data_IF_865795441870
#
_entry.id   IF_865795441870
#
_cell.length_a   1.000
_cell.length_b   1.000
_cell.length_c   1.000
_cell.angle_alpha   90.00
_cell.angle_beta   90.00
_cell.angle_gamma   90.00
#
_symmetry.space_group_name_H-M   'P 1'
#
loop_
_entity.id
_entity.type
_entity.pdbx_description
1 polymer ?
#
# COMPACT_ATOMS: atom_id res chain seq x y z
N UNK A 1 -17.15 13.28 12.81
CA UNK A 1 -17.62 14.35 12.92
C UNK A 1 -17.41 15.97 13.01
N UNK A 2 -17.37 16.03 14.42
CA UNK A 2 -16.91 17.28 15.43
C UNK A 2 -15.78 17.89 15.08
N UNK A 3 -14.88 16.81 15.40
CA UNK A 3 -13.13 17.14 15.03
C UNK A 3 -13.18 17.29 14.05
N UNK A 4 -13.53 16.49 12.97
CA UNK A 4 -13.32 16.42 11.78
C UNK A 4 -13.73 17.66 10.83
N UNK A 5 -14.80 18.42 11.83
CA UNK A 5 -15.43 19.53 10.77
C UNK A 5 -14.33 20.79 11.65
N UNK A 6 -13.79 20.52 12.77
CA UNK A 6 -12.88 21.98 13.59
C UNK A 6 -11.48 21.80 12.70
N UNK A 7 -11.13 21.00 12.07
CA UNK A 7 -9.88 20.39 11.49
C UNK A 7 -10.20 20.97 9.78
N UNK A 8 -11.17 20.74 9.22
CA UNK A 8 -11.58 21.08 8.03
C UNK A 8 -11.76 22.79 7.69
N UNK A 9 -12.23 23.64 9.18
CA UNK A 9 -12.00 25.16 9.67
C UNK A 9 -11.11 25.75 9.45
N UNK A 10 -9.78 24.76 10.25
CA UNK A 10 -8.27 24.81 10.01
C UNK A 10 -7.44 24.73 8.72
N UNK A 11 -7.97 23.80 7.87
CA UNK A 11 -7.58 24.07 6.47
C UNK A 11 -8.21 24.92 5.77
N UNK A 12 -9.18 25.53 5.60
CA UNK A 12 -9.78 26.58 5.32
C UNK A 12 -9.11 27.91 5.34
N UNK A 13 -8.91 28.05 6.52
CA UNK A 13 -8.01 29.11 6.97
C UNK A 13 -6.55 29.02 6.69
N UNK A 14 -6.08 28.42 7.00
CA UNK A 14 -4.42 27.89 6.28
C UNK A 14 -4.54 27.95 4.50
N UNK A 15 -5.87 27.90 3.69
CA UNK A 15 -5.68 27.45 2.74
C UNK A 15 -5.86 28.91 2.14
N UNK A 16 -6.57 30.19 2.71
CA UNK A 16 -6.98 31.75 2.66
C UNK A 16 -5.76 32.17 2.94
N UNK A 17 -5.44 32.15 3.67
CA UNK A 17 -3.61 32.57 3.77
C UNK A 17 -2.63 32.50 3.34
N UNK A 18 -2.65 31.17 2.73
CA UNK A 18 -1.58 30.94 1.45
C UNK A 18 -1.81 31.60 0.11
N UNK A 19 -3.44 31.37 -0.05
CA UNK A 19 -3.98 31.59 -1.40
C UNK A 19 -3.84 33.27 -1.39
N UNK A 20 -3.72 34.22 -0.89
CA UNK A 20 -3.09 35.60 -0.18
C UNK A 20 -2.33 35.92 -0.52
N UNK A 21 -0.94 35.11 -0.66
CA UNK A 21 0.50 35.55 -0.80
C UNK A 21 1.01 34.32 -2.20
N UNK A 22 -0.23 33.56 -2.75
CA UNK A 22 -0.03 32.59 -3.74
C UNK A 22 -1.51 32.62 -4.27
N UNK A 23 -1.66 33.45 -5.29
CA UNK A 23 -2.75 33.15 -6.31
C UNK A 23 -2.87 32.06 -6.80
N UNK A 24 -1.81 31.28 -7.33
CA UNK A 24 -1.50 29.93 -7.86
C UNK A 24 -2.13 28.75 -6.77
N UNK A 25 -2.05 28.83 -5.63
CA UNK A 25 -2.89 27.81 -4.80
C UNK A 25 -3.65 27.27 -4.49
N UNK A 26 -3.28 25.88 -4.62
CA UNK A 26 -4.47 24.59 -5.01
C UNK A 26 -5.21 24.48 -4.05
N UNK A 27 -6.56 24.52 -4.22
CA UNK A 27 -7.75 24.61 -3.28
C UNK A 27 -7.24 22.85 -2.77
N UNK A 28 -7.14 22.70 -1.41
CA UNK A 28 -7.31 21.44 -0.94
C UNK A 28 -8.84 20.43 -0.81
N UNK A 29 -8.89 19.28 -1.37
CA UNK A 29 -9.76 18.33 -0.84
C UNK A 29 -10.06 17.48 0.06
N UNK A 30 -10.63 17.27 0.72
CA UNK A 30 -10.89 16.47 1.98
C UNK A 30 -11.50 14.90 1.45
N UNK A 31 -11.09 14.07 2.52
CA UNK A 31 -11.52 12.93 3.13
C UNK A 31 -12.20 12.50 4.29
N UNK A 32 -13.43 12.00 4.02
CA UNK A 32 -14.10 12.02 5.71
C UNK A 32 -14.45 10.32 6.22
N UNK A 33 -14.77 10.27 7.03
CA UNK A 33 -15.42 8.69 7.42
C UNK A 33 -13.64 8.21 8.12
N UNK A 34 -13.88 6.98 8.52
CA UNK A 34 -13.36 5.98 8.82
C UNK A 34 -13.70 4.78 8.66
N UNK A 35 -12.77 3.62 7.92
CA UNK A 35 -12.77 1.98 8.05
C UNK A 35 -12.88 1.81 9.61
N UNK A 36 -14.07 0.81 9.87
CA UNK A 36 -14.14 0.01 11.26
C UNK A 36 -14.12 -1.16 11.09
N UNK A 37 -13.15 -2.30 11.43
CA UNK A 37 -11.90 -1.93 12.53
C UNK A 37 -10.93 -1.46 11.45
N UNK A 38 -10.51 -0.82 12.22
CA UNK A 38 -9.37 0.13 12.21
C UNK A 38 -7.93 -1.02 11.09
N UNK A 39 -7.23 -0.23 10.26
CA UNK A 39 -7.04 -0.90 9.00
C UNK A 39 -5.63 -1.57 9.50
N UNK A 40 -4.72 -2.58 8.79
CA UNK A 40 -3.38 -2.65 9.24
C UNK A 40 -3.28 -4.20 9.70
N UNK A 41 -3.57 -5.22 8.76
CA UNK A 41 -3.80 -6.57 9.42
C UNK A 41 -4.39 -6.62 10.84
N UNK A 42 -5.58 -7.52 10.71
CA UNK A 42 -6.52 -7.98 11.73
C UNK A 42 -5.71 -9.25 12.53
N UNK A 43 -5.95 -8.79 13.92
CA UNK A 43 -5.33 -9.72 15.20
C UNK A 43 -5.51 -10.55 15.21
N UNK A 44 -7.04 -11.26 14.23
CA UNK A 44 -7.39 -12.71 14.55
C UNK A 44 -7.93 -12.78 13.16
N UNK A 45 -7.55 -14.48 12.33
CA UNK A 45 -8.11 -14.91 11.55
C UNK A 45 -9.72 -14.61 11.81
N UNK A 46 -10.02 -13.38 10.85
CA UNK A 46 -11.51 -13.13 10.87
C UNK A 46 -12.27 -13.86 9.69
N UNK A 47 -13.36 -15.04 9.81
CA UNK A 47 -13.70 -15.87 8.98
C UNK A 47 -14.45 -14.88 7.73
N UNK A 48 -14.58 -13.73 7.90
CA UNK A 48 -14.86 -12.81 7.05
C UNK A 48 -15.19 -11.31 7.20
N UNK A 49 -14.91 -10.96 5.92
CA UNK A 49 -14.94 -9.04 6.16
C UNK A 49 -16.27 -8.60 5.65
N UNK A 50 -17.06 -7.74 6.57
CA UNK A 50 -18.35 -7.38 6.44
C UNK A 50 -18.36 -6.15 5.45
N UNK A 51 -18.72 -5.57 4.21
CA UNK A 51 -18.98 -4.36 4.05
C UNK A 51 -19.47 -3.35 5.01
N UNK A 52 -18.77 -2.00 4.79
CA UNK A 52 -19.43 -0.94 5.65
C UNK A 52 -21.24 -1.04 5.24
N UNK A 53 -22.34 -0.85 6.72
CA UNK A 53 -23.41 -0.84 6.44
C UNK A 53 -23.78 0.66 5.56
N UNK A 54 -24.76 0.51 4.54
CA UNK A 54 -25.04 1.64 3.69
C UNK A 54 -26.14 2.52 4.60
N UNK A 55 -26.62 2.06 5.66
CA UNK A 55 -27.46 2.83 6.74
C UNK A 55 -26.46 3.84 7.50
N UNK A 56 -25.39 3.05 7.76
CA UNK A 56 -24.46 3.88 9.12
C UNK A 56 -23.55 4.59 7.89
N UNK A 57 -22.99 4.04 6.64
CA UNK A 57 -22.12 5.33 5.47
C UNK A 57 -23.49 6.52 5.47
N UNK A 58 -24.88 6.60 5.21
CA UNK A 58 -25.50 7.75 5.21
C UNK A 58 -25.68 8.77 6.56
N UNK A 59 -25.65 7.97 7.44
CA UNK A 59 -25.79 8.11 8.86
C UNK A 59 -24.42 9.10 9.05
N UNK A 60 -23.43 8.39 8.88
CA UNK A 60 -21.69 9.24 9.25
C UNK A 60 -21.86 10.41 8.13
N UNK A 61 -22.65 10.31 7.11
CA UNK A 61 -22.35 11.28 5.60
C UNK A 61 -23.26 12.58 6.19
N UNK A 62 -24.55 12.67 6.76
CA UNK A 62 -25.12 13.30 7.05
C UNK A 62 -24.77 14.04 8.69
N UNK A 63 -24.29 13.33 9.67
CA UNK A 63 -23.61 14.24 11.00
C UNK A 63 -22.16 14.62 10.31
N UNK A 64 -21.57 14.24 9.67
CA UNK A 64 -20.35 14.86 9.07
C UNK A 64 -21.12 16.40 8.61
N UNK A 65 -21.68 16.56 7.31
CA UNK A 65 -22.45 17.68 6.43
C UNK A 65 -22.91 18.43 7.61
N UNK A 66 -23.57 18.16 8.92
CA UNK A 66 -24.00 18.84 9.85
C UNK A 66 -23.25 19.75 10.77
N UNK A 67 -22.22 18.58 11.33
CA UNK A 67 -21.21 19.56 12.07
C UNK A 67 -20.02 20.58 10.95
N UNK A 68 -19.75 20.20 9.66
CA UNK A 68 -19.21 21.02 8.64
C UNK A 68 -19.85 22.66 8.44
N UNK A 69 -21.13 22.45 8.54
CA UNK A 69 -22.51 23.62 8.50
C UNK A 69 -21.97 24.53 9.58
N UNK A 70 -22.21 23.31 10.77
CA UNK A 70 -22.24 24.69 12.27
C UNK A 70 -20.32 24.93 12.51
N UNK A 71 -19.73 24.26 12.28
CA UNK A 71 -17.83 24.70 12.05
C UNK A 71 -17.86 26.04 11.03
N UNK A 72 -18.92 25.89 10.06
CA UNK A 72 -18.60 27.09 8.99
C UNK A 72 -17.20 26.45 8.06
N UNK A 73 -17.37 25.55 8.25
CA UNK A 73 -16.41 24.22 7.49
C UNK A 73 -16.92 24.16 6.07
N UNK A 74 -16.20 24.08 4.86
CA UNK A 74 -17.00 23.75 3.53
C UNK A 74 -16.86 22.32 2.87
N UNK A 75 -18.20 22.08 3.59
CA UNK A 75 -18.92 20.43 3.06
C UNK A 75 -18.31 20.50 1.60
N UNK A 76 -18.19 21.27 0.58
CA UNK A 76 -18.15 21.23 -1.18
C UNK A 76 -16.68 20.63 -1.15
N UNK A 77 -15.54 20.79 -0.23
CA UNK A 77 -14.05 20.35 -0.36
C UNK A 77 -14.59 18.94 -0.24
N UNK A 78 -15.30 18.10 0.35
CA UNK A 78 -15.31 16.54 0.77
C UNK A 78 -15.58 16.27 -0.54
N UNK A 79 -14.60 15.59 -1.12
CA UNK A 79 -14.58 14.53 -2.42
C UNK A 79 -14.65 12.69 -2.38
N UNK A 80 -14.62 12.46 -1.44
CA UNK A 80 -14.79 11.06 -0.74
C UNK A 80 -14.87 11.01 0.69
N UNK A 81 -15.36 9.62 0.79
CA UNK A 81 -15.89 8.84 2.01
C UNK A 81 -14.81 7.63 2.65
N UNK A 82 -14.28 7.44 3.49
CA UNK A 82 -13.32 5.81 3.77
C UNK A 82 -14.52 4.99 4.10
N UNK A 83 -14.94 3.77 3.52
CA UNK A 83 -15.22 2.62 3.80
C UNK A 83 -14.53 1.78 3.99
N UNK A 84 -15.38 0.36 5.17
CA UNK A 84 -14.58 -1.05 4.17
C UNK A 84 -15.57 -1.48 3.19
N UNK A 85 -14.58 -1.90 2.20
CA UNK A 85 -15.42 -2.33 1.24
C UNK A 85 -15.94 -3.97 0.60
N UNK A 86 -15.15 -4.25 1.97
CA UNK A 86 -15.11 -5.75 1.95
C UNK A 86 -13.72 -6.83 1.58
N UNK A 87 -12.66 -5.68 2.03
CA UNK A 87 -11.23 -5.91 1.60
C UNK A 87 -10.34 -5.95 2.88
N UNK A 88 -9.97 -6.82 3.02
CA UNK A 88 -8.62 -6.79 4.32
C UNK A 88 -7.44 -8.00 3.84
N UNK A 89 -6.15 -7.88 4.32
CA UNK A 89 -5.60 -8.75 4.52
C UNK A 89 -4.37 -9.09 6.07
N UNK A 90 -4.28 -10.54 6.14
CA UNK A 90 -4.24 -11.02 7.56
C UNK A 90 -1.97 -10.96 7.84
N UNK A 91 -1.71 -12.48 8.25
CA UNK A 91 -0.70 -12.35 8.09
C UNK A 91 -0.25 -13.22 7.13
N UNK A 92 -1.03 -14.09 6.93
CA UNK A 92 -1.31 -15.59 5.79
C UNK A 92 -2.36 -15.18 4.70
N UNK A 93 -3.51 -14.81 4.84
CA UNK A 93 -4.82 -14.38 3.89
C UNK A 93 -4.59 -13.25 3.41
N UNK A 94 -5.30 -13.45 2.32
CA UNK A 94 -6.33 -11.78 1.41
C UNK A 94 -7.66 -12.22 1.31
N UNK A 95 -8.57 -11.34 1.78
CA UNK A 95 -9.94 -11.28 1.36
C UNK A 95 -10.26 -10.58 -0.17
N UNK A 96 -10.30 -11.19 -1.12
CA UNK A 96 -10.52 -10.75 -1.69
C UNK A 96 -11.63 -9.84 -2.08
N UNK A 97 -11.86 -8.80 -2.89
CA UNK A 97 -13.21 -7.70 -2.66
C UNK A 97 -14.12 -8.66 -3.87
N UNK A 98 -15.20 -8.75 -3.29
CA UNK A 98 -16.45 -9.13 -3.76
C UNK A 98 -17.56 -8.18 -3.81
N UNK A 99 -17.76 -8.12 -5.40
CA UNK A 99 -18.82 -7.21 -5.89
C UNK A 99 -20.31 -7.31 -5.06
N UNK A 100 -20.34 -8.59 -4.90
CA UNK A 100 -22.28 -9.18 -4.84
C UNK A 100 -22.32 -9.11 -3.05
N UNK A 101 -20.99 -9.35 -2.33
CA UNK A 101 -21.52 -8.41 -1.22
C UNK A 101 -21.27 -6.92 -0.99
N UNK A 102 -20.47 -5.99 -1.59
CA UNK A 102 -19.92 -4.86 -1.86
C UNK A 102 -21.51 -4.19 -2.54
N UNK A 103 -22.21 -4.69 -3.37
CA UNK A 103 -23.55 -4.23 -3.65
C UNK A 103 -24.53 -3.31 -2.77
N UNK A 104 -24.74 -3.52 -2.33
CA UNK A 104 -26.10 -2.58 -1.13
C UNK A 104 -24.84 -0.87 -0.86
N UNK A 105 -23.56 -1.14 -0.42
CA UNK A 105 -22.61 -0.45 -0.11
C UNK A 105 -22.76 0.70 -1.29
N UNK A 106 -22.10 0.37 -2.81
CA UNK A 106 -21.97 0.62 -3.52
C UNK A 106 -23.65 1.37 -4.40
N UNK A 107 -24.59 0.89 -4.28
CA UNK A 107 -25.58 1.28 -4.23
C UNK A 107 -26.14 2.96 -3.94
N UNK A 108 -25.96 2.61 -2.48
CA UNK A 108 -26.20 3.68 -1.80
C UNK A 108 -25.21 4.73 -2.24
N UNK A 109 -23.89 4.75 -2.76
CA UNK A 109 -23.25 5.99 -2.95
C UNK A 109 -23.73 6.73 -4.45
N UNK A 110 -24.81 6.04 -5.19
CA UNK A 110 -25.07 6.84 -6.04
C UNK A 110 -25.88 7.96 -5.74
N UNK A 111 -26.95 7.84 -4.57
CA UNK A 111 -27.50 9.10 -3.60
C UNK A 111 -26.71 10.43 -3.51
N UNK A 112 -24.88 10.32 -3.78
CA UNK A 112 -24.53 11.59 -3.06
C UNK A 112 -23.09 11.73 -4.62
N UNK A 113 -23.52 11.58 -5.59
CA UNK A 113 -22.53 11.73 -6.53
C UNK A 113 -22.07 13.76 -6.31
N UNK A 114 -21.24 14.18 -6.70
CA UNK A 114 -19.92 12.87 -7.54
C UNK A 114 -19.03 12.54 -6.03
N UNK A 115 -19.53 12.24 -4.77
CA UNK A 115 -18.94 11.89 -3.67
C UNK A 115 -18.50 10.07 -4.42
N UNK A 116 -17.49 9.99 -4.09
CA UNK A 116 -16.32 8.43 -4.17
C UNK A 116 -16.09 7.90 -2.76
N UNK A 117 -15.95 6.59 -2.98
CA UNK A 117 -15.26 5.82 -2.11
C UNK A 117 -13.73 5.75 -1.54
N UNK A 118 -13.34 5.86 -0.89
CA UNK A 118 -12.28 5.51 -0.87
C UNK A 118 -11.49 4.57 0.22
N UNK A 119 -10.90 3.25 -0.21
CA UNK A 119 -10.90 1.79 0.33
C UNK A 119 -9.41 1.67 0.83
N UNK A 120 -9.39 1.35 1.74
CA UNK A 120 -8.05 1.13 2.62
C UNK A 120 -7.53 -0.42 2.53
N UNK A 121 -6.43 -0.87 2.73
CA UNK A 121 -6.34 -2.47 3.13
C UNK A 121 -6.51 -2.95 1.02
N UNK A 122 -6.32 -2.49 -0.06
CA UNK A 122 -6.27 -2.97 -0.87
C UNK A 122 -5.08 -3.61 -1.34
N UNK A 123 -4.18 -3.26 -0.80
CA UNK A 123 -3.20 -4.54 -1.13
C UNK A 123 -3.44 -5.98 -1.59
N UNK A 124 -2.77 -6.27 -2.06
CA UNK A 124 -2.50 -8.15 -2.44
C UNK A 124 -4.38 -8.67 -3.07
N UNK A 125 -5.02 -7.60 -3.79
CA UNK A 125 -6.04 -7.64 -4.96
C UNK A 125 -5.52 -7.99 -5.92
N UNK A 126 -6.38 -8.72 -6.76
CA UNK A 126 -6.65 -8.97 -8.06
C UNK A 126 -6.03 -8.05 -9.15
N UNK A 127 -5.58 -7.84 -10.12
CA UNK A 127 -6.40 -6.83 -10.83
C UNK A 127 -7.86 -6.71 -11.50
N UNK A 128 -8.73 -7.74 -11.27
CA UNK A 128 -9.96 -7.64 -11.74
C UNK A 128 -10.75 -7.14 -10.28
N UNK A 129 -10.24 -7.69 -9.12
CA UNK A 129 -10.98 -7.16 -7.85
C UNK A 129 -10.35 -5.72 -8.19
N UNK A 130 -9.36 -4.97 -8.17
CA UNK A 130 -9.10 -3.36 -7.93
C UNK A 130 -9.68 -2.94 -9.24
N UNK A 131 -10.02 -3.20 -10.65
CA UNK A 131 -11.06 -2.54 -11.38
C UNK A 131 -12.27 -3.13 -11.09
N UNK A 132 -12.79 -3.71 -10.48
CA UNK A 132 -14.39 -3.94 -9.79
C UNK A 132 -14.54 -2.87 -8.99
N UNK A 133 -13.85 -2.49 -8.15
CA UNK A 133 -13.54 -1.61 -6.81
C UNK A 133 -13.85 -0.40 -7.37
N UNK A 134 -12.60 0.36 -8.85
CA UNK A 134 -13.00 1.58 -9.14
C UNK A 134 -14.28 1.62 -9.81
N UNK A 135 -14.92 0.80 -10.91
CA UNK A 135 -16.71 0.74 -11.39
C UNK A 135 -17.89 0.89 -10.59
N UNK A 136 -17.55 0.54 -9.40
CA UNK A 136 -18.27 0.07 -8.59
C UNK A 136 -18.19 1.51 -7.36
N UNK A 137 -17.77 2.43 -7.77
CA UNK A 137 -17.41 3.66 -7.09
C UNK A 137 -16.30 3.37 -5.56
N UNK A 138 -15.59 2.70 -5.49
CA UNK A 138 -14.21 3.06 -4.62
C UNK A 138 -13.45 3.35 -5.36
N UNK A 139 -13.15 4.82 -5.56
CA UNK A 139 -12.05 5.29 -6.84
C UNK A 139 -10.38 6.02 -6.05
N UNK A 140 -10.64 5.96 -4.71
CA UNK A 140 -9.56 6.03 -4.04
C UNK A 140 -9.26 4.53 -3.61
N UNK A 141 -8.08 4.16 -4.26
CA UNK A 141 -7.48 2.81 -3.84
C UNK A 141 -6.23 3.17 -2.96
N UNK A 142 -6.06 2.72 -1.55
CA UNK A 142 -4.49 3.00 -0.55
C UNK A 142 -3.69 1.73 -1.11
N UNK A 143 -2.44 1.67 -1.54
CA UNK A 143 -1.90 0.85 -0.77
C UNK A 143 -0.61 1.26 -0.42
N UNK A 144 0.14 0.16 0.24
CA UNK A 144 1.30 0.46 1.21
C UNK A 144 1.86 -1.15 1.52
N UNK A 145 1.65 -1.85 2.53
CA UNK A 145 2.05 -3.38 2.54
C UNK A 145 2.78 -3.63 1.51
N UNK A 146 2.29 -3.66 0.23
CA UNK A 146 2.75 -4.52 -1.00
C UNK A 146 3.41 -4.01 -1.65
N UNK A 147 3.78 -2.74 -1.85
CA UNK A 147 4.96 -2.08 -1.98
C UNK A 147 6.00 -2.49 -1.42
N UNK A 148 5.74 -2.49 -0.06
CA UNK A 148 7.50 -2.79 1.04
C UNK A 148 7.40 -4.19 0.78
N UNK A 149 6.23 -4.72 0.85
CA UNK A 149 6.51 -6.07 0.53
C UNK A 149 7.09 -6.80 -0.64
N UNK A 150 6.74 -6.30 -1.54
CA UNK A 150 7.71 -6.52 -3.22
C UNK A 150 8.88 -5.51 -3.07
N UNK A 151 9.31 -4.75 -2.06
CA UNK A 151 11.10 -4.47 -1.85
C UNK A 151 12.01 -5.71 -1.04
N UNK A 152 11.18 -6.35 -0.32
CA UNK A 152 11.27 -6.85 0.80
C UNK A 152 12.19 -8.15 -0.06
N UNK A 153 10.58 -8.88 -1.00
CA UNK A 153 10.95 -9.99 -1.74
C UNK A 153 12.24 -9.79 -2.82
N UNK A 154 12.20 -8.66 -3.13
CA UNK A 154 13.06 -8.05 -4.10
C UNK A 154 14.77 -8.06 -3.65
N UNK A 155 14.65 -7.27 -2.65
CA UNK A 155 15.67 -7.32 -1.15
C UNK A 155 16.72 -9.33 -1.47
N UNK A 156 15.73 -9.70 -0.91
CA UNK A 156 15.54 -10.89 -0.49
C UNK A 156 16.31 -11.89 -1.80
N UNK A 157 15.37 -12.12 -2.86
CA UNK A 157 16.11 -12.59 -3.83
C UNK A 157 17.20 -11.54 -4.60
N UNK A 158 17.65 -10.43 -4.62
CA UNK A 158 18.95 -10.06 -4.98
C UNK A 158 20.13 -10.40 -3.92
N UNK A 159 19.71 -10.57 -2.51
CA UNK A 159 21.03 -11.67 -2.06
C UNK A 159 21.10 -12.89 -2.50
N UNK A 160 20.31 -13.75 -2.45
CA UNK A 160 20.64 -15.15 -2.63
C UNK A 160 21.24 -15.06 -4.20
N UNK A 161 21.04 -13.82 -5.01
CA UNK A 161 21.95 -13.92 -6.34
C UNK A 161 23.14 -13.28 -6.13
N UNK A 162 23.57 -12.40 -4.60
CA UNK A 162 24.06 -12.00 -4.50
C UNK A 162 25.37 -12.94 -3.84
N UNK A 163 25.22 -14.15 -3.08
CA UNK A 163 26.13 -15.38 -2.78
C UNK A 163 26.13 -16.20 -3.76
N UNK A 164 26.16 -16.06 -4.63
CA UNK A 164 26.48 -16.83 -6.11
C UNK A 164 27.37 -15.65 -6.78
N UNK A 165 27.08 -14.57 -7.03
CA UNK A 165 27.94 -14.30 -7.69
C UNK A 165 29.00 -13.46 -6.63
N UNK A 166 29.19 -12.73 -5.23
CA UNK A 166 30.09 -12.74 -4.67
C UNK A 166 30.55 -13.60 -3.76
N UNK A 167 32.09 -14.16 -4.12
CA UNK A 167 32.69 -15.24 -3.63
C UNK A 167 33.45 -14.75 -2.36
N UNK A 168 33.72 -13.87 -1.92
CA UNK A 168 34.22 -13.73 -0.74
C UNK A 168 33.06 -13.35 0.35
N UNK A 169 32.46 -14.73 1.25
CA UNK A 169 31.56 -14.01 2.49
C UNK A 169 31.69 -12.54 2.85
N UNK A 170 33.01 -11.83 3.35
CA UNK A 170 32.58 -10.66 3.86
C UNK A 170 32.54 -9.77 3.25
N UNK A 171 32.38 -9.62 1.90
CA UNK A 171 31.83 -8.64 0.97
C UNK A 171 30.26 -8.55 1.33
N UNK A 172 29.80 -9.77 1.21
CA UNK A 172 28.48 -9.72 0.90
C UNK A 172 27.78 -8.73 1.64
N UNK A 173 26.21 -8.08 1.44
CA UNK A 173 25.23 -7.44 2.49
C UNK A 173 24.93 -7.87 3.61
N UNK A 174 24.84 -9.02 3.81
CA UNK A 174 23.70 -9.84 4.92
C UNK A 174 22.71 -9.23 5.32
N UNK A 175 22.12 -8.73 3.86
CA UNK A 175 20.61 -8.13 4.65
C UNK A 175 19.34 -8.81 5.16
N UNK A 176 19.23 -9.90 5.14
CA UNK A 176 18.41 -10.86 5.69
C UNK A 176 19.04 -10.83 7.30
N UNK A 177 19.86 -10.76 7.26
CA UNK A 177 20.57 -11.55 8.64
C UNK A 177 20.43 -9.55 10.02
N UNK A 178 20.89 -8.48 8.81
CA UNK A 178 20.63 -7.35 9.29
C UNK A 178 19.19 -7.00 9.55
N UNK A 179 18.41 -7.40 8.80
CA UNK A 179 16.58 -7.15 8.89
C UNK A 179 16.52 -7.91 10.33
N UNK A 180 16.46 -9.07 10.31
CA UNK A 180 16.18 -9.80 11.37
C UNK A 180 16.61 -9.44 12.57
N UNK A 181 17.99 -8.83 13.11
CA UNK A 181 19.13 -8.61 14.15
C UNK A 181 18.11 -7.22 14.66
N UNK A 182 17.45 -6.35 13.56
CA UNK A 182 16.79 -5.34 14.14
C UNK A 182 15.77 -5.65 14.73
N UNK A 183 14.73 -6.64 14.00
CA UNK A 183 13.39 -7.08 14.47
C UNK A 183 13.38 -7.61 15.87
N UNK A 184 14.73 -8.03 15.90
CA UNK A 184 14.63 -9.23 17.21
C UNK A 184 15.03 -8.08 18.35
N UNK A 185 16.05 -6.97 17.78
CA UNK A 185 16.56 -6.13 18.99
C UNK A 185 15.34 -4.83 19.40
N UNK A 186 14.28 -4.76 18.31
CA UNK A 186 13.29 -3.85 18.81
C UNK A 186 12.03 -4.66 18.26
N UNK A 187 11.39 -5.53 19.18
CA UNK A 187 9.69 -6.35 19.01
C UNK A 187 8.43 -5.45 18.79
N UNK A 188 8.79 -4.27 19.24
CA UNK A 188 7.37 -3.40 19.26
C UNK A 188 6.45 -3.33 18.10
N UNK A 189 7.30 -3.17 16.74
CA UNK A 189 6.12 -3.06 15.38
C UNK A 189 5.74 -4.82 15.19
N UNK A 190 6.05 -5.47 15.84
CA UNK A 190 5.64 -6.82 14.98
C UNK A 190 5.02 -7.67 16.41
N UNK A 191 5.47 -7.91 17.36
CA UNK A 191 4.97 -8.82 18.80
C UNK A 191 3.64 -8.18 19.05
N UNK A 192 2.89 -8.04 19.03
CA UNK A 192 1.30 -7.21 18.55
C UNK A 192 0.37 -8.67 17.61
N UNK A 193 1.16 -8.88 16.46
CA UNK A 193 0.67 -8.77 15.28
C UNK A 193 1.02 -10.99 14.75
N UNK A 194 2.33 -10.79 15.39
CA UNK A 194 3.20 -12.33 15.03
C UNK A 194 2.43 -13.43 16.42
N UNK A 195 2.37 -13.97 16.13
CA UNK A 195 1.60 -14.82 17.53
C UNK A 195 2.11 -16.60 17.04
N UNK A 196 2.63 -17.18 17.96
CA UNK A 196 2.64 -18.54 17.90
C UNK A 196 4.27 -19.11 18.18
N UNK A 197 4.82 -20.49 17.82
CA UNK A 197 6.11 -20.74 18.04
C UNK A 197 7.00 -19.78 17.75
N UNK A 198 7.83 -19.74 17.73
CA UNK A 198 9.35 -19.14 17.30
C UNK A 198 9.27 -19.38 16.25
N UNK A 199 9.37 -20.29 15.75
CA UNK A 199 9.24 -20.67 14.12
C UNK A 199 8.45 -20.27 13.48
N UNK A 200 7.24 -20.27 13.69
CA UNK A 200 5.82 -19.51 13.09
C UNK A 200 6.19 -17.93 13.03
N UNK A 201 6.41 -17.14 14.39
CA UNK A 201 7.32 -16.28 14.27
C UNK A 201 8.39 -15.47 13.07
N UNK A 202 9.39 -16.53 13.55
CA UNK A 202 10.77 -16.16 12.64
C UNK A 202 10.15 -16.63 10.99
N UNK A 203 8.70 -17.14 10.49
CA UNK A 203 8.42 -16.91 9.42
C UNK A 203 7.92 -15.84 9.24
N UNK A 204 6.78 -15.22 9.95
CA UNK A 204 6.13 -14.06 9.96
C UNK A 204 6.70 -12.87 9.68
N UNK A 205 7.88 -12.55 10.13
CA UNK A 205 8.99 -11.14 10.19
C UNK A 205 9.44 -11.42 9.11
N UNK A 206 9.50 -12.22 8.37
CA UNK A 206 9.69 -11.95 6.89
C UNK A 206 8.81 -12.42 5.68
N UNK A 207 7.59 -13.29 5.79
CA UNK A 207 7.02 -13.58 4.66
C UNK A 207 5.49 -13.20 4.71
N UNK A 208 5.36 -12.47 6.42
CA UNK A 208 3.60 -12.48 6.39
C UNK A 208 3.02 -10.79 5.48
N UNK A 209 2.24 -11.42 5.36
CA UNK A 209 1.14 -9.83 4.35
C UNK A 209 1.43 -8.53 5.08
N UNK A 210 1.16 -8.85 6.69
CA UNK A 210 1.19 -7.51 7.13
C UNK A 210 2.17 -6.73 6.96
N UNK A 211 3.80 -6.94 6.86
CA UNK A 211 4.51 -6.48 6.42
C UNK A 211 5.52 -5.78 7.54
N UNK A 212 5.26 -6.20 8.49
CA UNK A 212 5.94 -5.00 9.51
C UNK A 212 7.63 -5.59 9.80
N UNK A 213 8.18 -5.62 8.55
CA UNK A 213 9.46 -5.85 8.63
C UNK A 213 9.60 -3.88 8.11
N UNK A 214 8.86 -3.53 7.44
CA UNK A 214 9.23 -2.43 6.81
C UNK A 214 9.25 -1.15 8.00
N UNK A 215 8.68 -1.27 8.88
CA UNK A 215 9.49 -0.37 10.06
C UNK A 215 10.50 -0.53 10.44
N UNK A 216 11.56 -1.33 10.01
CA UNK A 216 12.62 -1.81 9.98
C UNK A 216 13.55 -1.47 8.83
N UNK A 217 13.09 -1.43 7.28
CA UNK A 217 13.61 -0.70 6.54
C UNK A 217 14.73 0.55 6.76
N UNK A 218 14.28 1.67 7.97
CA UNK A 218 14.80 2.80 7.74
C UNK A 218 16.14 2.58 9.30
N UNK A 219 16.10 1.87 9.08
CA UNK A 219 17.55 1.16 10.11
C UNK A 219 18.88 1.50 9.54
N UNK A 220 19.49 2.07 10.22
CA UNK A 220 21.74 2.29 9.76
C UNK A 220 21.58 1.24 9.76
N UNK A 221 21.87 0.19 9.87
CA UNK A 221 22.22 -1.21 9.82
C UNK A 221 21.74 -2.28 8.48
N UNK A 222 20.80 -1.74 8.40
CA UNK A 222 19.68 -2.51 7.01
C UNK A 222 20.13 -1.65 6.23
N UNK A 223 19.88 -0.19 6.11
CA UNK A 223 20.32 0.89 5.03
C UNK A 223 21.41 0.56 4.33
N UNK A 224 22.21 0.31 5.50
CA UNK A 224 23.85 0.02 5.63
C UNK A 224 24.09 -1.16 4.24
N UNK A 225 23.04 -2.39 4.78
CA UNK A 225 23.22 -3.66 4.01
C UNK A 225 22.77 -3.34 2.84
N UNK A 226 21.66 -3.08 2.46
CA UNK A 226 21.08 -2.90 1.20
C UNK A 226 21.74 -1.55 -0.02
N UNK A 227 22.67 -1.12 0.44
CA UNK A 227 23.80 -0.02 -0.22
C UNK A 227 24.82 -1.35 -0.12
N UNK A 228 25.44 -1.80 0.54
CA UNK A 228 26.22 -2.61 0.01
C UNK A 228 26.32 -3.92 -1.10
N UNK A 229 24.46 -4.16 -1.19
CA UNK A 229 24.13 -5.38 -1.93
C UNK A 229 23.60 -4.70 -3.35
N UNK A 230 23.34 -3.49 -3.35
CA UNK A 230 23.18 -2.21 -4.99
C UNK A 230 24.22 -2.33 -5.18
N UNK A 231 25.41 -2.14 -4.54
CA UNK A 231 26.72 -2.01 -4.88
C UNK A 231 27.46 -3.77 -5.46
N UNK A 232 27.25 -4.36 -4.67
CA UNK A 232 27.71 -5.53 -5.09
C UNK A 232 27.60 -5.99 -6.59
N UNK A 233 25.86 -5.46 -7.20
CA UNK A 233 25.19 -5.91 -7.80
C UNK A 233 24.63 -4.52 -8.73
N UNK A 234 25.85 -3.99 -8.97
CA UNK A 234 25.87 -2.76 -10.21
C UNK A 234 25.57 -3.59 -11.48
N UNK A 235 25.99 -4.82 -12.24
CA UNK A 235 25.59 -5.63 -12.95
C UNK A 235 25.10 -6.99 -12.51
N UNK A 236 23.98 -7.44 -13.00
CA UNK A 236 23.47 -9.10 -12.30
C UNK A 236 23.40 -9.93 -14.06
N UNK A 237 24.22 -10.75 -13.60
CA UNK A 237 23.68 -11.76 -14.73
C UNK A 237 22.90 -11.88 -15.16
N UNK A 238 22.71 -12.00 -16.81
CA UNK A 238 20.95 -12.05 -17.34
C UNK A 238 19.96 -13.20 -16.92
N UNK A 239 21.30 -14.59 -16.80
CA UNK A 239 20.57 -15.87 -16.79
C UNK A 239 20.13 -15.48 -15.44
N UNK A 240 20.56 -15.13 -14.28
CA UNK A 240 20.24 -14.79 -12.97
C UNK A 240 19.31 -14.13 -12.59
N UNK A 241 18.73 -13.08 -13.57
CA UNK A 241 17.74 -12.22 -13.72
C UNK A 241 16.34 -13.03 -14.32
N UNK A 242 16.32 -13.50 -15.25
CA UNK A 242 15.67 -14.68 -15.76
C UNK A 242 15.28 -15.85 -14.58
N UNK A 243 16.28 -16.33 -13.68
CA UNK A 243 16.12 -16.81 -12.76
C UNK A 243 15.52 -16.50 -11.79
N UNK A 244 15.31 -15.64 -11.17
CA UNK A 244 14.89 -15.11 -10.04
C UNK A 244 13.58 -13.97 -10.07
N UNK A 245 14.16 -13.09 -11.33
CA UNK A 245 12.92 -12.19 -11.86
C UNK A 245 12.72 -12.57 -13.08
N UNK A 246 12.19 -13.13 -13.34
CA UNK A 246 11.53 -13.56 -15.05
C UNK A 246 10.56 -12.16 -15.55
N UNK A 247 10.15 -11.43 -15.02
CA UNK A 247 9.18 -10.85 -15.48
C UNK A 247 9.68 -9.21 -15.73
N UNK A 248 11.15 -8.80 -15.10
CA UNK A 248 12.40 -7.88 -15.01
C UNK A 248 12.81 -8.48 -16.08
N UNK A 249 13.16 -9.84 -16.44
CA UNK A 249 14.47 -10.05 -17.69
C UNK A 249 13.53 -9.68 -18.93
N UNK A 250 12.04 -9.93 -19.14
CA UNK A 250 11.79 -10.32 -20.59
C UNK A 250 11.69 -8.84 -20.55
N UNK A 251 11.50 -8.00 -19.96
CA UNK A 251 11.86 -6.06 -19.78
C UNK A 251 13.06 -5.76 -20.37
N UNK A 252 14.20 -6.14 -19.53
CA UNK A 252 15.39 -6.41 -19.79
C UNK A 252 15.69 -7.00 -21.52
N UNK A 253 15.47 -7.63 -21.41
CA UNK A 253 15.83 -8.51 -23.00
C UNK A 253 15.00 -7.45 -24.07
N UNK A 254 13.88 -6.96 -23.29
CA UNK A 254 13.46 -5.76 -25.04
C UNK A 254 14.52 -4.50 -24.60
N UNK A 255 15.14 -4.37 -23.80
CA UNK A 255 15.91 -2.89 -23.90
C UNK A 255 15.35 -2.05 -22.40
N UNK A 256 14.26 -2.27 -22.21
CA UNK A 256 13.48 -1.44 -21.02
C UNK A 256 13.95 -0.99 -19.75
N UNK A 257 14.68 -2.32 -19.45
CA UNK A 257 15.58 -2.44 -18.31
C UNK A 257 16.89 -2.91 -17.80
N UNK A 258 17.65 -2.43 -17.67
CA UNK A 258 18.67 -2.58 -16.98
C UNK A 258 18.94 -3.95 -16.06
N UNK A 259 19.98 -4.55 -16.78
CA UNK A 259 20.48 -5.44 -15.21
C UNK A 259 20.92 -5.58 -14.26
N UNK A 260 20.81 -3.96 -13.30
CA UNK A 260 21.64 -3.84 -11.99
C UNK A 260 20.47 -4.01 -11.20
N UNK A 261 20.79 -4.16 -9.91
CA UNK A 261 19.82 -4.65 -8.86
C UNK A 261 18.83 -3.24 -8.44
N UNK A 262 19.22 -1.90 -8.46
CA UNK A 262 18.13 -0.78 -8.15
C UNK A 262 17.14 -0.99 -9.40
N UNK A 263 17.47 -1.28 -10.46
CA UNK A 263 16.42 -1.03 -11.52
C UNK A 263 15.70 -2.18 -11.41
N UNK A 264 16.41 -3.30 -11.70
CA UNK A 264 15.56 -4.76 -11.03
C UNK A 264 14.70 -4.78 -9.70
N UNK A 265 14.75 -4.16 -8.66
CA UNK A 265 14.37 -4.21 -7.22
C UNK A 265 13.40 -2.98 -7.88
N UNK A 266 13.54 -1.55 -8.64
CA UNK A 266 12.15 -0.70 -8.53
C UNK A 266 11.48 -1.15 -9.42
N UNK A 267 11.31 -1.81 -10.65
CA UNK A 267 10.59 -2.11 -11.49
C UNK A 267 9.90 -3.54 -10.73
N UNK A 268 10.02 -3.99 -9.69
CA UNK A 268 9.64 -5.00 -9.09
C UNK A 268 8.43 -4.94 -8.11
N UNK A 269 8.87 -3.62 -7.49
CA UNK A 269 7.65 -2.50 -6.93
C UNK A 269 6.73 -2.25 -7.74
N UNK A 270 7.41 -1.77 -9.44
CA UNK A 270 6.38 -1.37 -10.33
C UNK A 270 5.56 -2.04 -10.44
N UNK A 271 5.18 -3.60 -10.57
CA UNK A 271 4.17 -4.50 -10.67
C UNK A 271 3.09 -3.91 -10.08
N UNK A 272 3.19 -3.79 -8.58
CA UNK A 272 1.91 -3.61 -7.71
C UNK A 272 1.31 -2.04 -8.52
N UNK A 273 2.42 -1.10 -8.86
CA UNK A 273 1.87 0.43 -8.84
C UNK A 273 1.18 0.27 -10.58
N UNK A 274 2.12 -0.79 -11.53
CA UNK A 274 0.97 -0.89 -12.64
C UNK A 274 -0.15 -1.35 -12.40
N UNK A 275 -0.37 -2.36 -11.47
CA UNK A 275 -2.09 -3.17 -11.23
C UNK A 275 -2.74 -2.02 -10.77
N UNK A 276 -2.67 -1.26 -9.86
CA UNK A 276 -3.41 -0.06 -9.60
C UNK A 276 -3.87 1.18 -10.57
N UNK A 277 -2.53 1.53 -10.96
CA UNK A 277 -2.70 2.32 -12.51
C UNK A 277 -3.31 1.53 -13.66
N UNK A 278 -3.70 0.45 -13.50
CA UNK A 278 -4.25 0.10 -14.65
C UNK A 278 -6.03 -0.28 -14.01
N UNK A 279 -5.96 -0.47 -12.81
CA UNK A 279 -7.46 -0.04 -12.26
C UNK A 279 -7.95 1.21 -12.39
N UNK A 280 -7.17 2.03 -11.92
CA UNK A 280 -7.62 3.78 -12.14
C UNK A 280 -7.93 3.77 -13.48
N UNK A 281 -7.89 3.50 -14.79
CA UNK A 281 -7.77 3.78 -16.09
C UNK A 281 -6.78 4.65 -17.01
N UNK A 282 -5.39 4.03 -16.01
CA UNK A 282 -4.34 4.93 -16.44
C UNK A 282 -3.91 4.33 -17.55
N UNK A 283 -3.85 4.20 -19.22
CA UNK A 283 -3.30 3.71 -20.35
C UNK A 283 -1.81 3.61 -19.88
N UNK A 284 -1.42 2.11 -19.45
CA UNK A 284 0.13 1.77 -19.62
C UNK A 284 0.05 1.63 -21.13
N UNK A 285 1.12 2.28 -21.03
CA UNK A 285 1.78 2.49 -22.82
C UNK A 285 2.53 1.18 -22.90
N UNK A 286 2.16 0.44 -23.13
CA UNK A 286 2.49 -1.06 -23.71
C UNK A 286 2.79 -0.16 -25.54
N UNK A 287 3.93 0.07 -25.55
CA UNK A 287 4.71 -0.58 -26.83
C UNK A 287 4.11 -1.64 -27.91
N UNK A 288 2.80 -1.48 -28.74
CA UNK A 288 2.77 -2.30 -29.78
C UNK A 288 3.85 -2.88 -30.43
N UNK A 289 4.54 -3.82 -30.21
CA UNK A 289 5.58 -4.97 -30.77
C UNK A 289 5.04 -5.88 -31.38
#
# INVERSE_FOLDING_TARGET
>A
ARRGARLANCVKKAYQELKAGNPDAVRPVLVIGSEVPVPGGSHEHEDSITPTDPEEFRRQYHVFREEFLTAGAPFEDVVAFVVQPGVEFGDDFVFQYNRNNASSLTEALKDYAPLVFEGHSTDYQTRTSLCRMTEDGIRILKVGPALTFALREALLLAEEIETLTVSDPYKRSGFRKALLNEMDADDKYWKKYYTGTQAEIDYKKLYSYSDRCRYYLPSKSVQSSINILLRNLDTIPAALVSQYFPRQYAKAMEGELSFDALSVILDRIGDWCDLYAAACGVKLNKKET
#
